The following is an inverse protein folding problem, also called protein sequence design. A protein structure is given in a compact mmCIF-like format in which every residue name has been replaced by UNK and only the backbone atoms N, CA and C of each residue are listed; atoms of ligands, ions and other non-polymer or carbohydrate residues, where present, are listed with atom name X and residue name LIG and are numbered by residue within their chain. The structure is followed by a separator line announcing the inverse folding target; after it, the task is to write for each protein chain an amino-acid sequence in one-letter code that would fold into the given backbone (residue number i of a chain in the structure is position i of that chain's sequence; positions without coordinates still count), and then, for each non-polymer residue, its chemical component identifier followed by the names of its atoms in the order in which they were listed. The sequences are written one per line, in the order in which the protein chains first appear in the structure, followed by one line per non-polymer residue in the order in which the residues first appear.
data_IF_076794522082
#
_entry.id   IF_076794522082
#
_cell.length_a   1.000
_cell.length_b   1.000
_cell.length_c   1.000
_cell.angle_alpha   90.00
_cell.angle_beta   90.00
_cell.angle_gamma   90.00
#
_symmetry.space_group_name_H-M   'P 1'
#
loop_
_entity.id
_entity.type
_entity.pdbx_description
1 polymer ?
#
# COMPACT_ATOMS: atom_id res chain seq x y z
N UNK A 1 -111.03 -16.69 15.59
CA UNK A 1 -109.29 -17.12 15.98
C UNK A 1 -108.31 -16.88 15.15
N UNK A 2 -107.63 -15.61 14.80
CA UNK A 2 -107.11 -15.25 13.73
C UNK A 2 -105.94 -14.05 13.90
N UNK A 3 -106.14 -13.45 15.03
CA UNK A 3 -104.68 -12.29 14.80
C UNK A 3 -104.05 -12.81 16.06
N UNK A 4 -104.21 -12.73 17.15
CA UNK A 4 -103.27 -13.33 18.54
C UNK A 4 -102.40 -14.66 18.06
N UNK A 5 -102.79 -15.59 17.31
CA UNK A 5 -102.12 -16.24 17.06
C UNK A 5 -100.97 -16.28 15.65
N UNK A 6 -101.72 -15.76 14.60
CA UNK A 6 -100.65 -14.68 13.80
C UNK A 6 -99.36 -14.27 14.38
N UNK A 7 -99.78 -12.75 15.46
CA UNK A 7 -98.94 -12.02 16.15
C UNK A 7 -97.93 -13.35 17.14
N UNK A 8 -98.09 -14.01 17.39
CA UNK A 8 -97.61 -15.13 18.39
C UNK A 8 -96.40 -15.46 17.36
N UNK A 9 -97.27 -16.33 16.10
CA UNK A 9 -96.40 -17.06 15.51
C UNK A 9 -95.16 -16.38 14.71
N UNK A 10 -95.75 -14.70 14.12
CA UNK A 10 -94.48 -13.59 13.42
C UNK A 10 -93.91 -13.59 14.63
N UNK A 11 -93.96 -13.34 16.37
CA UNK A 11 -92.81 -12.62 17.24
C UNK A 11 -91.98 -14.13 17.14
N UNK A 12 -92.60 -15.10 17.20
CA UNK A 12 -91.63 -16.23 17.56
C UNK A 12 -90.66 -16.53 16.27
N UNK A 13 -90.78 -16.01 14.90
CA UNK A 13 -90.45 -15.91 13.65
C UNK A 13 -89.14 -15.08 13.77
N UNK A 14 -89.62 -13.99 14.30
CA UNK A 14 -88.73 -12.47 14.39
C UNK A 14 -87.41 -12.95 15.21
N UNK A 15 -87.87 -13.11 16.53
CA UNK A 15 -87.37 -13.37 17.75
C UNK A 15 -86.20 -14.86 16.68
N UNK A 16 -86.39 -16.02 16.39
CA UNK A 16 -85.72 -16.91 16.05
C UNK A 16 -84.37 -16.08 14.37
N UNK A 17 -85.23 -15.51 13.68
CA UNK A 17 -84.58 -14.69 12.65
C UNK A 17 -83.50 -13.78 13.25
N UNK A 18 -83.91 -12.82 14.69
CA UNK A 18 -83.36 -11.90 15.30
C UNK A 18 -81.75 -13.00 16.40
N UNK A 19 -82.21 -14.07 16.53
CA UNK A 19 -81.09 -14.70 17.26
C UNK A 19 -80.04 -15.37 15.85
N UNK A 20 -80.56 -15.74 14.90
CA UNK A 20 -79.48 -16.55 13.89
C UNK A 20 -78.84 -15.22 13.18
N UNK A 21 -79.39 -13.93 13.19
CA UNK A 21 -78.45 -13.00 12.78
C UNK A 21 -77.47 -12.63 14.12
N UNK A 22 -77.63 -12.52 15.23
CA UNK A 22 -77.14 -12.60 16.09
C UNK A 22 -75.73 -13.51 15.69
N UNK A 23 -76.50 -14.86 16.03
CA UNK A 23 -74.89 -16.06 15.74
C UNK A 23 -74.28 -15.94 14.76
N UNK A 24 -74.83 -15.23 13.47
CA UNK A 24 -73.96 -14.94 12.61
C UNK A 24 -73.09 -13.68 12.41
N UNK A 25 -73.38 -12.85 13.00
CA UNK A 25 -72.51 -11.73 13.12
C UNK A 25 -71.55 -11.85 13.90
N UNK A 26 -71.72 -13.24 15.24
CA UNK A 26 -70.66 -13.13 16.27
C UNK A 26 -69.34 -14.23 15.49
N UNK A 27 -70.02 -15.21 14.33
CA UNK A 27 -69.04 -16.20 13.81
C UNK A 27 -68.34 -14.78 13.00
N UNK A 28 -69.22 -13.92 12.05
CA UNK A 28 -68.47 -12.69 11.25
C UNK A 28 -67.22 -12.08 11.81
N UNK A 29 -67.62 -11.71 13.69
CA UNK A 29 -66.60 -10.93 14.42
C UNK A 29 -65.62 -11.69 14.43
N UNK A 30 -65.68 -12.62 15.01
CA UNK A 30 -64.90 -13.89 15.18
C UNK A 30 -63.74 -14.19 13.97
N UNK A 31 -64.06 -14.50 13.07
CA UNK A 31 -63.76 -14.76 11.67
C UNK A 31 -62.28 -13.25 11.46
N UNK A 32 -63.12 -12.01 11.56
CA UNK A 32 -62.33 -11.02 11.18
C UNK A 32 -61.83 -10.73 12.12
N UNK A 33 -61.44 -10.88 13.52
CA UNK A 33 -60.52 -11.14 14.58
C UNK A 33 -59.46 -11.80 14.21
N UNK A 34 -59.79 -13.03 13.96
CA UNK A 34 -58.72 -14.31 13.59
C UNK A 34 -58.44 -13.74 11.99
N UNK A 35 -58.98 -13.23 11.22
CA UNK A 35 -58.09 -13.00 9.93
C UNK A 35 -57.05 -11.69 10.11
N UNK A 36 -57.42 -10.68 11.31
CA UNK A 36 -56.69 -9.53 11.82
C UNK A 36 -55.66 -10.28 12.70
N UNK A 37 -55.35 -10.72 13.34
CA UNK A 37 -53.76 -11.59 13.88
C UNK A 37 -53.83 -12.24 12.92
N UNK A 38 -54.02 -13.11 12.36
CA UNK A 38 -53.11 -13.60 11.20
C UNK A 38 -52.65 -12.89 10.34
N UNK A 39 -52.73 -11.61 9.96
CA UNK A 39 -52.56 -10.60 8.92
C UNK A 39 -51.67 -9.70 9.78
N UNK A 40 -51.62 -9.61 10.93
CA UNK A 40 -50.91 -8.89 12.25
C UNK A 40 -49.48 -9.76 11.95
N UNK A 41 -49.42 -11.18 12.69
CA UNK A 41 -48.47 -12.18 12.28
C UNK A 41 -47.45 -12.17 11.05
N UNK A 42 -48.44 -12.49 10.20
CA UNK A 42 -47.77 -12.45 8.53
C UNK A 42 -46.79 -11.28 8.07
N UNK A 43 -47.20 -9.94 8.93
CA UNK A 43 -46.42 -8.54 8.28
C UNK A 43 -45.71 -8.60 9.54
N UNK A 44 -45.61 -9.17 11.06
CA UNK A 44 -44.20 -9.01 12.00
C UNK A 44 -43.47 -9.99 11.65
N UNK A 45 -43.85 -11.32 10.93
CA UNK A 45 -42.98 -12.27 10.32
C UNK A 45 -41.90 -11.79 9.09
N UNK A 46 -42.86 -11.00 8.03
CA UNK A 46 -42.23 -10.58 7.03
C UNK A 46 -41.55 -9.29 7.53
N UNK A 47 -40.86 -8.54 8.39
CA UNK A 47 -40.95 -7.58 8.58
C UNK A 47 -39.92 -7.62 9.41
N UNK A 48 -39.84 -9.24 10.21
CA UNK A 48 -38.43 -9.63 10.57
C UNK A 48 -37.33 -9.76 9.81
N UNK A 49 -38.29 -11.04 9.11
CA UNK A 49 -37.41 -11.46 7.37
C UNK A 49 -36.33 -10.33 6.87
N UNK A 50 -37.24 -9.35 6.85
CA UNK A 50 -36.57 -8.38 6.07
C UNK A 50 -35.46 -7.66 6.43
N UNK A 51 -36.02 -7.63 7.88
CA UNK A 51 -34.87 -6.70 8.62
C UNK A 51 -33.59 -7.58 9.00
N UNK A 52 -33.97 -9.35 9.27
CA UNK A 52 -32.55 -9.32 8.83
C UNK A 52 -31.86 -9.65 7.77
N UNK A 53 -32.66 -9.98 6.80
CA UNK A 53 -31.92 -9.66 5.26
C UNK A 53 -31.49 -8.49 4.98
N UNK A 54 -32.02 -7.33 5.35
CA UNK A 54 -31.06 -6.02 5.42
C UNK A 54 -30.09 -6.19 6.47
N UNK A 55 -29.70 -6.51 7.65
CA UNK A 55 -28.59 -6.51 8.60
C UNK A 55 -27.53 -7.55 8.00
N UNK A 56 -27.44 -8.43 7.47
CA UNK A 56 -27.21 -9.95 6.62
C UNK A 56 -26.00 -8.70 5.19
N UNK A 57 -27.01 -8.58 4.79
CA UNK A 57 -26.62 -7.61 3.52
C UNK A 57 -25.72 -6.09 3.60
N UNK A 58 -25.89 -5.81 4.60
CA UNK A 58 -24.99 -4.28 5.43
C UNK A 58 -23.67 -5.19 6.13
N UNK A 59 -24.10 -6.41 6.56
CA UNK A 59 -23.01 -7.12 7.22
C UNK A 59 -21.95 -7.64 6.15
N UNK A 60 -21.93 -7.70 4.98
CA UNK A 60 -21.71 -8.80 3.76
C UNK A 60 -21.10 -7.65 2.38
N UNK A 61 -22.04 -6.57 2.63
CA UNK A 61 -20.98 -5.14 2.29
C UNK A 61 -20.17 -4.30 2.84
N UNK A 62 -20.34 -4.57 3.71
CA UNK A 62 -19.39 -3.81 4.66
C UNK A 62 -17.82 -4.69 4.89
N UNK A 63 -18.08 -6.14 5.12
CA UNK A 63 -17.47 -7.19 4.83
C UNK A 63 -16.36 -7.29 3.48
N UNK A 64 -16.96 -7.35 2.36
CA UNK A 64 -16.58 -7.24 1.13
C UNK A 64 -15.77 -5.93 0.93
N UNK A 65 -16.44 -4.67 1.06
CA UNK A 65 -15.73 -3.37 1.10
C UNK A 65 -14.62 -3.48 1.90
N UNK A 66 -14.14 -3.57 2.98
CA UNK A 66 -13.45 -4.28 4.24
C UNK A 66 -12.19 -4.98 3.33
N UNK A 67 -12.61 -5.88 2.85
CA UNK A 67 -11.58 -6.82 2.39
C UNK A 67 -11.23 -5.76 1.14
N UNK A 68 -11.83 -5.95 -0.26
CA UNK A 68 -11.45 -5.35 -1.22
C UNK A 68 -10.99 -4.20 -1.40
N UNK A 69 -11.33 -2.90 -0.42
CA UNK A 69 -11.01 -1.78 -0.54
C UNK A 69 -9.06 -1.67 0.15
N UNK A 70 -9.08 -2.00 1.67
CA UNK A 70 -8.42 -2.63 2.39
C UNK A 70 -7.03 -3.00 1.71
N UNK A 71 -7.48 -4.10 1.22
CA UNK A 71 -6.17 -4.90 0.21
C UNK A 71 -6.36 -3.96 -1.05
N UNK A 72 -6.97 -3.26 -1.69
CA UNK A 72 -6.54 -3.14 -3.22
C UNK A 72 -5.75 -1.38 -3.60
N UNK A 73 -6.09 -0.35 -2.53
CA UNK A 73 -5.53 0.97 -1.88
C UNK A 73 -4.49 0.89 -1.80
N UNK A 74 -3.85 0.10 -0.97
CA UNK A 74 -2.32 0.40 -0.32
C UNK A 74 -1.75 -0.31 -1.27
N UNK A 75 -2.33 -1.97 -1.72
CA UNK A 75 -1.78 -2.62 -2.59
C UNK A 75 -1.39 -1.80 -3.72
N UNK A 76 -1.87 -1.30 -4.73
CA UNK A 76 -1.91 -0.67 -5.85
C UNK A 76 -1.07 0.67 -5.69
N UNK A 77 -0.90 0.86 -4.60
CA UNK A 77 -0.26 2.19 -4.13
C UNK A 77 1.23 2.26 -4.19
N UNK A 78 1.25 0.99 -3.26
CA UNK A 78 2.62 0.55 -2.99
C UNK A 78 3.24 -0.31 -4.37
N UNK A 79 2.55 -0.81 -5.06
CA UNK A 79 3.02 -1.83 -6.38
C UNK A 79 3.67 -0.72 -7.45
N UNK A 80 2.42 0.35 -7.84
CA UNK A 80 2.99 1.81 -8.26
C UNK A 80 4.07 2.24 -8.06
N UNK A 81 4.22 2.38 -6.43
CA UNK A 81 6.14 3.02 -5.85
C UNK A 81 6.71 2.23 -6.22
N UNK A 82 6.22 0.45 -6.22
CA UNK A 82 7.52 -0.32 -6.79
C UNK A 82 8.03 -0.20 -7.93
N UNK A 83 6.89 -0.24 -8.73
CA UNK A 83 7.16 0.12 -10.37
C UNK A 83 8.16 1.28 -10.83
N UNK A 84 7.75 2.05 -10.17
CA UNK A 84 8.63 3.78 -10.38
C UNK A 84 9.48 3.45 -9.76
N UNK A 85 10.20 2.80 -8.72
CA UNK A 85 11.55 2.89 -8.12
C UNK A 85 12.35 2.00 -9.25
N UNK A 86 11.89 0.84 -9.34
CA UNK A 86 11.93 -0.03 -10.42
C UNK A 86 12.25 0.18 -11.62
N UNK A 87 11.81 1.07 -12.46
CA UNK A 87 11.81 1.88 -13.45
C UNK A 87 12.97 3.07 -13.12
N UNK A 88 13.06 3.54 -12.19
CA UNK A 88 14.07 4.87 -12.50
C UNK A 88 15.46 4.25 -11.82
N UNK A 89 15.68 3.56 -10.83
CA UNK A 89 16.63 2.00 -10.79
C UNK A 89 17.17 1.79 -12.10
N UNK A 90 16.21 1.25 -13.15
CA UNK A 90 17.03 1.10 -14.62
C UNK A 90 17.13 2.06 -15.32
N UNK A 91 16.91 3.34 -15.62
CA UNK A 91 17.06 4.58 -15.97
C UNK A 91 18.13 4.62 -15.72
N UNK A 92 18.78 4.94 -13.99
CA UNK A 92 20.02 5.45 -13.16
C UNK A 92 21.20 4.31 -14.12
N UNK A 93 20.47 3.19 -13.86
CA UNK A 93 21.62 1.90 -14.07
C UNK A 93 21.99 1.79 -15.81
N UNK A 94 21.17 2.20 -17.13
CA UNK A 94 21.52 2.18 -17.96
C UNK A 94 22.26 3.74 -18.11
N UNK A 95 22.06 4.99 -16.95
CA UNK A 95 22.87 5.55 -17.59
C UNK A 95 24.44 6.02 -17.14
N UNK A 96 24.68 4.47 -16.25
CA UNK A 96 25.88 4.69 -15.87
C UNK A 96 26.13 3.69 -16.66
N UNK A 97 25.41 2.81 -17.27
CA UNK A 97 26.42 2.05 -18.17
C UNK A 97 27.05 2.46 -19.36
N UNK A 98 26.27 4.06 -19.90
CA UNK A 98 26.25 4.41 -21.13
C UNK A 98 27.50 5.65 -20.45
N UNK A 99 27.62 6.32 -19.12
CA UNK A 99 28.78 6.74 -18.78
C UNK A 99 30.42 5.89 -18.86
N UNK A 100 30.25 4.75 -18.48
CA UNK A 100 31.26 3.70 -18.11
C UNK A 100 31.43 3.58 -19.98
N UNK A 101 30.58 3.23 -20.41
CA UNK A 101 30.75 3.01 -22.05
C UNK A 101 31.78 4.06 -22.56
N UNK A 102 31.46 5.74 -22.08
CA UNK A 102 31.90 6.46 -22.73
C UNK A 102 33.62 6.60 -22.51
N UNK A 103 33.25 6.70 -20.92
CA UNK A 103 34.71 6.24 -20.19
C UNK A 103 35.89 5.77 -20.66
N UNK A 104 35.09 4.25 -21.10
CA UNK A 104 36.07 3.31 -21.67
C UNK A 104 36.46 3.43 -23.17
N UNK A 105 35.59 4.15 -24.10
CA UNK A 105 35.79 4.66 -25.24
C UNK A 105 36.55 5.56 -25.42
N UNK A 106 36.49 6.67 -24.64
CA UNK A 106 37.60 7.68 -24.29
C UNK A 106 38.69 6.78 -23.69
N UNK A 107 38.81 6.02 -23.25
CA UNK A 107 40.12 5.38 -23.01
C UNK A 107 40.86 4.86 -24.13
N UNK A 108 39.84 4.35 -24.87
CA UNK A 108 40.44 3.28 -26.10
C UNK A 108 40.94 3.82 -27.20
N UNK A 109 40.13 5.05 -27.39
CA UNK A 109 40.61 5.94 -28.37
C UNK A 109 41.86 6.86 -28.19
N UNK A 110 42.49 7.33 -27.03
CA UNK A 110 43.39 8.04 -26.65
C UNK A 110 44.50 7.16 -26.07
N UNK A 111 44.28 6.15 -25.73
CA UNK A 111 45.48 4.93 -25.30
C UNK A 111 46.25 4.67 -26.00
N UNK A 112 46.40 4.72 -27.33
CA UNK A 112 47.27 4.47 -28.79
C UNK A 112 48.16 5.23 -28.87
N UNK A 113 47.42 6.64 -29.10
CA UNK A 113 48.53 7.52 -28.98
C UNK A 113 49.17 8.14 -27.90
N UNK A 114 48.78 7.59 -26.69
CA UNK A 114 49.91 7.82 -25.75
C UNK A 114 50.74 6.50 -25.44
N UNK A 115 50.78 5.11 -25.14
CA UNK A 115 51.82 4.54 -25.57
C UNK A 115 52.66 4.19 -26.71
N UNK A 116 52.49 4.74 -28.07
CA UNK A 116 53.23 5.03 -29.04
C UNK A 116 53.82 6.23 -28.75
N UNK A 117 53.98 6.78 -27.80
CA UNK A 117 54.89 7.92 -27.79
C UNK A 117 55.75 7.53 -26.73
N UNK A 118 55.62 6.36 -25.62
CA UNK A 118 55.78 6.05 -24.33
C UNK A 118 57.09 5.24 -25.35
N UNK A 119 56.77 4.28 -26.40
CA UNK A 119 58.10 3.98 -26.83
C UNK A 119 59.60 4.45 -27.88
N UNK A 120 59.02 5.56 -27.68
CA UNK A 120 59.91 6.53 -28.31
C UNK A 120 60.91 7.53 -27.30
N UNK A 121 60.84 7.24 -26.54
CA UNK A 121 61.13 7.67 -25.26
C UNK A 121 62.98 7.19 -25.29
N UNK A 122 64.24 8.02 -25.49
CA UNK A 122 65.39 7.53 -25.30
C UNK A 122 66.04 6.78 -24.51
N UNK A 123 66.52 5.84 -24.74
CA UNK A 123 67.02 5.05 -23.57
C UNK A 123 67.92 6.12 -22.58
N UNK A 124 68.09 6.01 -21.14
CA UNK A 124 68.65 7.06 -20.16
C UNK A 124 70.02 6.22 -20.22
N UNK A 125 71.09 6.95 -21.79
CA UNK A 125 72.47 6.45 -21.47
C UNK A 125 73.14 8.00 -22.43
N UNK A 126 72.59 9.04 -22.56
CA UNK A 126 73.19 10.39 -22.72
C UNK A 126 72.41 11.36 -22.08
N UNK A 127 73.31 12.06 -21.12
CA UNK A 127 73.32 13.18 -19.91
C UNK A 127 72.47 14.58 -20.82
N UNK A 128 71.49 14.08 -21.76
CA UNK A 128 70.34 15.37 -22.62
C UNK A 128 69.43 15.71 -21.02
N UNK A 129 68.79 16.47 -21.39
CA UNK A 129 67.55 16.99 -19.72
C UNK A 129 66.24 16.24 -20.77
N UNK A 130 65.76 15.64 -19.68
CA UNK A 130 64.16 15.13 -19.83
C UNK A 130 63.49 15.42 -20.96
N UNK A 131 62.96 14.39 -21.93
CA UNK A 131 62.44 15.04 -23.18
C UNK A 131 61.41 15.70 -22.99
N UNK A 132 61.41 17.32 -23.20
CA UNK A 132 60.26 17.78 -23.13
C UNK A 132 58.80 17.88 -23.85
N UNK A 133 58.96 16.58 -24.10
CA UNK A 133 57.72 15.96 -24.87
C UNK A 133 56.93 15.31 -23.59
N UNK A 134 57.35 14.58 -22.54
CA UNK A 134 56.46 14.64 -21.27
C UNK A 134 55.99 15.56 -21.00
N UNK A 135 56.72 17.07 -21.05
CA UNK A 135 56.48 17.97 -19.95
C UNK A 135 55.31 18.45 -20.29
N UNK A 136 54.94 18.85 -22.20
CA UNK A 136 54.05 19.21 -22.74
C UNK A 136 52.72 18.75 -22.97
N UNK A 137 52.67 17.20 -22.53
CA UNK A 137 51.10 16.88 -22.43
C UNK A 137 50.26 16.01 -21.12
N UNK A 138 51.48 16.78 -19.94
CA UNK A 138 51.23 15.99 -18.68
C UNK A 138 49.89 16.42 -18.27
N UNK A 139 49.79 17.80 -18.86
CA UNK A 139 48.12 17.95 -18.18
C UNK A 139 46.97 17.33 -18.68
N UNK A 140 47.03 16.38 -19.80
CA UNK A 140 46.31 15.29 -20.21
C UNK A 140 46.07 14.23 -19.46
N UNK A 141 47.01 13.60 -18.69
CA UNK A 141 47.27 12.62 -17.39
C UNK A 141 46.64 13.62 -16.31
N UNK A 142 46.70 14.57 -15.99
CA UNK A 142 45.71 15.17 -14.94
C UNK A 142 43.98 15.11 -15.07
N UNK A 143 43.98 15.31 -16.60
CA UNK A 143 42.01 15.15 -16.85
C UNK A 143 42.41 13.80 -16.77
N UNK A 144 42.89 12.46 -17.50
CA UNK A 144 42.39 11.45 -17.46
C UNK A 144 42.27 10.80 -16.09
N UNK A 145 43.18 11.17 -14.41
CA UNK A 145 42.98 11.04 -13.48
C UNK A 145 41.78 11.51 -13.01
N UNK A 146 41.97 12.66 -13.13
CA UNK A 146 40.71 13.17 -12.59
C UNK A 146 39.24 13.05 -12.78
N UNK A 147 39.21 12.20 -14.42
CA UNK A 147 38.04 11.07 -15.16
C UNK A 147 37.69 10.54 -14.50
N UNK A 148 38.77 9.35 -13.97
CA UNK A 148 38.76 8.06 -13.46
C UNK A 148 38.02 8.76 -11.86
N UNK A 149 38.93 9.24 -11.20
CA UNK A 149 38.41 9.56 -9.94
C UNK A 149 36.83 10.01 -9.87
N UNK A 150 36.27 10.83 -10.76
CA UNK A 150 35.19 11.61 -10.64
C UNK A 150 34.08 10.22 -11.22
N UNK A 151 34.65 9.27 -12.03
CA UNK A 151 33.98 8.43 -12.48
C UNK A 151 33.57 7.38 -11.54
N UNK A 152 34.55 7.14 -10.91
CA UNK A 152 34.56 6.06 -9.63
C UNK A 152 33.77 6.71 -8.46
N UNK A 153 33.93 7.97 -8.55
CA UNK A 153 32.63 8.65 -7.06
C UNK A 153 31.58 8.89 -8.15
N UNK A 154 31.34 8.87 -9.02
CA UNK A 154 30.13 9.30 -9.77
C UNK A 154 29.15 7.26 -9.43
N UNK A 155 29.86 6.16 -9.52
CA UNK A 155 29.48 5.04 -9.98
C UNK A 155 29.20 4.42 -8.43
N UNK A 156 29.68 5.04 -7.79
CA UNK A 156 29.83 5.38 -6.00
C UNK A 156 28.19 5.61 -5.49
N UNK A 157 28.10 6.65 -6.38
CA UNK A 157 26.97 7.81 -5.88
C UNK A 157 25.68 6.81 -6.21
N UNK A 158 25.64 6.43 -7.46
CA UNK A 158 24.77 5.31 -8.17
C UNK A 158 24.67 4.41 -7.63
N UNK A 159 25.74 3.08 -6.82
CA UNK A 159 25.25 2.07 -6.23
C UNK A 159 24.19 2.39 -4.72
N UNK A 160 24.86 3.47 -3.95
CA UNK A 160 24.68 3.75 -3.03
C UNK A 160 22.97 4.24 -3.28
N UNK A 161 22.44 5.01 -4.07
CA UNK A 161 21.55 5.37 -4.70
C UNK A 161 20.27 4.29 -5.02
N UNK A 162 20.60 3.11 -5.90
CA UNK A 162 20.60 1.75 -6.32
C UNK A 162 20.49 0.80 -4.71
N UNK A 163 20.98 1.26 -4.20
CA UNK A 163 20.60 0.15 -3.09
C UNK A 163 19.86 1.07 -1.84
N UNK A 164 19.73 1.80 -1.78
CA UNK A 164 18.53 2.96 -0.91
C UNK A 164 17.20 2.58 -1.72
N UNK A 165 17.02 2.50 -3.01
CA UNK A 165 16.06 2.63 -3.82
C UNK A 165 15.54 0.49 -3.59
N UNK A 166 16.40 -0.19 -3.55
CA UNK A 166 16.46 -1.62 -3.26
C UNK A 166 15.79 -1.94 -1.87
N UNK A 167 16.50 -0.86 -0.78
CA UNK A 167 15.98 -1.39 1.31
C UNK A 167 14.48 -0.55 0.81
N UNK A 168 14.13 0.53 0.12
CA UNK A 168 12.82 0.91 0.22
C UNK A 168 11.92 -0.03 -0.26
N UNK A 169 12.42 -0.61 -1.26
CA UNK A 169 11.40 -1.38 -2.13
C UNK A 169 11.39 -2.59 -0.92
N UNK A 170 12.04 -3.28 -0.42
CA UNK A 170 12.11 -4.12 0.37
C UNK A 170 11.35 -3.76 1.51
N UNK A 171 11.30 -2.80 2.44
CA UNK A 171 10.82 -2.44 3.72
C UNK A 171 9.16 -2.07 2.94
N UNK A 172 8.77 -1.78 2.17
CA UNK A 172 7.50 -1.70 1.41
C UNK A 172 6.96 -2.91 1.27
N UNK A 173 7.87 -3.94 0.50
CA UNK A 173 7.02 -5.28 0.28
C UNK A 173 6.71 -6.11 2.07
N UNK A 174 7.96 -5.81 2.91
CA UNK A 174 7.43 -6.60 4.12
C UNK A 174 6.13 -6.09 5.04
N UNK A 175 5.99 -4.57 4.67
CA UNK A 175 4.82 -4.21 5.22
C UNK A 175 3.18 -4.72 4.64
N UNK A 176 3.51 -4.41 3.28
CA UNK A 176 2.52 -5.38 2.60
C UNK A 176 2.09 -6.54 2.98
N UNK A 177 3.14 -7.14 3.46
CA UNK A 177 2.65 -8.77 4.25
C UNK A 177 2.19 -9.04 5.59
N UNK A 178 2.66 -7.51 5.96
CA UNK A 178 2.35 -7.43 7.45
C UNK A 178 1.13 -6.99 7.76
N UNK A 179 0.47 -5.81 6.61
CA UNK A 179 -0.79 -5.20 7.07
C UNK A 179 -1.74 -6.12 6.52
N UNK A 180 -1.61 -7.26 5.44
CA UNK A 180 -2.43 -8.38 4.99
C UNK A 180 -2.54 -9.07 6.57
N UNK A 181 -0.98 -9.99 6.94
CA UNK A 181 -1.75 -10.66 8.06
C UNK A 181 -2.24 -10.09 9.06
N UNK A 182 -2.17 -8.34 9.22
CA UNK A 182 -2.89 -8.08 10.30
C UNK A 182 -4.30 -8.12 9.66
N UNK A 183 -5.12 -7.85 8.74
CA UNK A 183 -6.17 -8.12 7.88
C UNK A 183 -7.04 -8.86 8.37
N UNK A 184 -6.26 -10.38 8.17
CA UNK A 184 -6.45 -11.29 8.30
C UNK A 184 -6.72 -12.02 10.06
N UNK A 185 -6.02 -11.47 10.52
CA UNK A 185 -5.51 -11.58 12.37
C UNK A 185 -7.27 -11.19 12.41
N UNK A 186 -7.37 -9.57 12.36
CA UNK A 186 -8.63 -8.68 12.22
C UNK A 186 -9.97 -9.23 11.77
N UNK A 187 -10.44 -10.21 10.89
CA UNK A 187 -11.30 -10.52 10.01
C UNK A 187 -11.51 -11.99 10.92
N UNK A 188 -10.68 -12.82 11.41
CA UNK A 188 -10.72 -13.89 12.28
C UNK A 188 -10.94 -13.99 13.95
N UNK A 189 -11.34 -12.31 14.14
CA UNK A 189 -11.60 -12.01 15.50
C UNK A 189 -10.27 -12.22 16.77
N UNK A 190 -9.42 -12.38 15.84
CA UNK A 190 -7.66 -13.13 16.68
C UNK A 190 -7.01 -12.07 17.39
N UNK A 191 -7.79 -10.87 17.38
CA UNK A 191 -7.37 -9.44 17.97
C UNK A 191 -8.44 -8.32 18.68
N UNK A 192 -8.29 -9.27 20.01
CA UNK A 192 -10.01 -8.61 20.58
C UNK A 192 -9.01 -7.35 21.26
N UNK A 193 -7.79 -7.86 22.08
CA UNK A 193 -6.93 -6.74 22.85
C UNK A 193 -6.49 -5.21 22.09
N UNK A 194 -6.91 -4.31 22.18
CA UNK A 194 -6.45 -2.76 21.81
C UNK A 194 -4.67 -2.17 22.12
N UNK A 195 -4.60 -3.30 22.79
CA UNK A 195 -3.01 -2.93 23.27
C UNK A 195 -1.99 -3.96 22.19
N UNK A 196 -2.42 -4.92 21.56
CA UNK A 196 -1.80 -5.93 20.85
C UNK A 196 -2.04 -4.90 19.55
N UNK A 197 -3.47 -4.61 19.32
CA UNK A 197 -3.38 -3.21 17.36
C UNK A 197 -2.61 -2.73 17.47
N UNK A 198 -2.27 -2.08 18.66
CA UNK A 198 -1.93 -0.42 19.08
C UNK A 198 0.00 -1.32 18.74
N UNK A 199 0.16 -2.32 19.21
CA UNK A 199 1.69 -2.65 18.87
C UNK A 199 1.92 -2.59 17.28
N UNK A 200 1.04 -3.67 16.94
CA UNK A 200 1.51 -3.54 15.44
C UNK A 200 1.05 -2.77 14.41
N UNK A 201 0.02 -1.81 14.64
CA UNK A 201 0.16 -0.63 14.16
C UNK A 201 0.92 0.52 14.10
N UNK A 202 1.54 0.59 15.52
CA UNK A 202 3.41 1.26 15.60
C UNK A 202 4.44 0.73 15.03
N UNK A 203 4.56 -0.51 14.77
CA UNK A 203 5.17 -1.03 13.95
C UNK A 203 5.01 -0.72 12.40
N UNK A 204 3.80 -1.18 12.01
CA UNK A 204 3.76 -0.72 10.97
C UNK A 204 3.65 0.70 10.15
N UNK A 205 3.48 1.66 10.93
CA UNK A 205 3.62 2.96 10.57
C UNK A 205 5.07 3.45 11.55
N UNK A 206 5.73 2.63 11.41
CA UNK A 206 7.33 3.48 11.78
C UNK A 206 8.08 3.99 10.60
N UNK A 207 8.64 5.15 10.81
CA UNK A 207 9.19 5.67 9.63
C UNK A 207 10.50 4.81 9.35
N UNK A 208 10.35 4.99 7.85
CA UNK A 208 11.71 4.12 6.79
C UNK A 208 12.68 4.53 6.97
N UNK A 209 13.71 4.20 7.72
CA UNK A 209 15.31 4.92 7.53
C UNK A 209 15.34 4.40 6.43
N UNK A 210 16.11 5.09 5.57
CA UNK A 210 16.84 5.18 4.33
C UNK A 210 18.36 5.30 4.71
N UNK A 211 18.98 4.01 4.47
CA UNK A 211 20.37 4.13 4.75
C UNK A 211 21.14 5.49 4.63
N UNK A 212 20.62 6.00 3.30
CA UNK A 212 21.72 7.60 3.31
C UNK A 212 21.68 8.43 3.98
N UNK A 213 20.84 8.55 5.23
CA UNK A 213 21.02 9.76 6.26
C UNK A 213 21.80 9.66 7.42
N UNK A 214 22.16 8.43 7.32
CA UNK A 214 22.70 8.27 8.65
C UNK A 214 24.42 7.79 8.02
N UNK A 215 24.69 7.37 6.75
CA UNK A 215 26.03 7.70 6.47
C UNK A 215 26.77 8.48 5.65
N UNK A 216 25.75 9.76 6.19
CA UNK A 216 26.59 10.74 6.03
C UNK A 216 27.04 11.15 7.79
N UNK A 217 27.54 10.24 8.49
CA UNK A 217 28.69 10.66 9.61
C UNK A 217 29.28 12.34 8.99
N UNK A 218 28.40 13.41 9.07
CA UNK A 218 29.42 14.62 9.51
C UNK A 218 30.38 14.44 9.75
N UNK A 219 31.52 14.69 9.24
CA UNK A 219 32.90 14.92 9.96
C UNK A 219 32.86 15.71 11.08
N UNK A 220 33.61 15.17 12.13
CA UNK A 220 33.69 15.86 13.41
C UNK A 220 33.63 17.64 13.00
N UNK A 221 32.34 18.36 13.96
CA UNK A 221 32.19 19.06 13.31
C UNK A 221 33.76 19.98 13.40
N UNK A 222 34.15 21.29 13.30
CA UNK A 222 35.74 21.58 13.37
C UNK A 222 35.68 21.78 14.93
N UNK A 223 34.07 22.65 15.65
CA UNK A 223 33.96 22.86 16.74
C UNK A 223 34.12 21.77 17.70
N UNK A 224 34.76 20.55 17.66
CA UNK A 224 34.84 19.81 18.18
C UNK A 224 36.24 19.63 18.38
N UNK A 225 36.88 19.42 17.25
CA UNK A 225 38.35 19.57 16.91
C UNK A 225 39.26 20.63 17.07
N UNK A 226 38.17 22.15 18.08
CA UNK A 226 38.59 23.15 18.73
C UNK A 226 38.70 22.91 20.33
N UNK A 227 38.19 22.63 20.61
CA UNK A 227 37.45 21.98 22.42
C UNK A 227 38.32 21.42 22.88
N UNK A 228 38.73 19.83 21.81
CA UNK A 228 39.21 18.73 22.18
C UNK A 228 41.25 19.36 22.27
N UNK A 229 41.38 20.27 21.36
CA UNK A 229 42.56 20.54 21.83
C UNK A 229 43.51 21.30 22.84
N UNK A 230 42.41 22.13 23.81
CA UNK A 230 42.46 22.99 24.50
C UNK A 230 42.63 22.66 25.88
N UNK A 231 43.13 21.45 26.11
CA UNK A 231 43.55 20.63 27.36
C UNK A 231 44.81 19.96 27.47
#
# INVERSE_FOLDING_TARGET
MDIVDRLSTDLKQHYAESSDRFNHLETRYEESIQLSQSALESHAKNHQALHEKHQDGMETIRKTFREEIALREPNKYWQGKCSRHQMYATIWGIATAILLAIAMLGLAHFAPDYFSKMDSLPSIESGKPYPAVVAHDTWRIGVFALMAIFGFWAVRLVVRMFLSHLHLHADASERMVMLQTYLALMEGNKLEDKDDRKLILQALFRPSTDGLVKDESAPPSIGEWLTRSGK
#
